data_IF_871359438666
#
_entry.id   IF_871359438666
#
_cell.length_a   1.000
_cell.length_b   1.000
_cell.length_c   1.000
_cell.angle_alpha   90.00
_cell.angle_beta   90.00
_cell.angle_gamma   90.00
#
_symmetry.space_group_name_H-M   'P 1'
#
loop_
_entity.id
_entity.type
_entity.pdbx_description
1 polymer ?
#
# COMPACT_ATOMS: atom_id res chain seq x y z
N UNK A 1 -4.46 9.94 -6.56
CA UNK A 1 -4.72 8.59 -7.66
C UNK A 1 -4.62 7.37 -6.86
N UNK A 2 -5.65 6.37 -7.03
CA UNK A 2 -5.69 5.20 -6.98
C UNK A 2 -4.58 4.51 -8.22
N UNK A 3 -3.97 3.92 -7.80
CA UNK A 3 -2.83 2.44 -8.88
C UNK A 3 -3.53 1.67 -8.26
N UNK A 4 -4.36 0.75 -9.30
CA UNK A 4 -4.57 -0.78 -9.05
C UNK A 4 -4.11 -1.54 -10.05
N UNK A 5 -3.01 -2.37 -10.58
CA UNK A 5 -2.81 -2.82 -12.11
C UNK A 5 -1.63 -4.07 -11.72
N UNK A 6 -2.41 -4.53 -11.00
CA UNK A 6 -1.76 -6.13 -10.81
C UNK A 6 0.13 -6.00 -11.11
N UNK A 7 0.51 -5.56 -10.33
CA UNK A 7 1.93 -5.46 -10.45
C UNK A 7 2.96 -4.03 -11.23
N UNK A 8 1.90 -3.37 -12.21
CA UNK A 8 2.01 -2.60 -12.90
C UNK A 8 2.56 -1.09 -12.73
N UNK A 9 2.53 -1.04 -11.20
CA UNK A 9 2.62 0.26 -10.24
C UNK A 9 3.54 1.28 -10.39
N UNK A 10 5.05 0.65 -10.55
CA UNK A 10 5.66 1.15 -10.69
C UNK A 10 6.06 2.08 -12.40
N UNK A 11 5.88 1.17 -13.33
CA UNK A 11 5.47 1.79 -14.75
C UNK A 11 4.67 2.81 -14.75
N UNK A 12 3.11 2.90 -14.14
CA UNK A 12 2.19 3.71 -14.00
C UNK A 12 2.91 5.02 -13.39
N UNK A 13 3.87 5.11 -12.41
CA UNK A 13 4.43 5.83 -11.77
C UNK A 13 5.44 6.42 -12.49
N UNK A 14 6.34 5.80 -13.07
CA UNK A 14 7.16 6.71 -13.79
C UNK A 14 6.39 7.33 -15.26
N UNK A 15 5.11 6.17 -15.51
CA UNK A 15 4.35 7.09 -17.04
C UNK A 15 4.08 8.78 -16.64
N UNK A 16 3.33 8.34 -14.99
CA UNK A 16 3.08 9.86 -14.63
C UNK A 16 3.89 10.70 -13.72
N UNK A 17 4.76 10.82 -14.06
CA UNK A 17 6.27 11.55 -13.22
C UNK A 17 6.07 12.83 -13.27
N UNK A 18 5.96 13.58 -14.50
CA UNK A 18 5.32 14.41 -14.64
C UNK A 18 4.55 15.58 -13.92
N UNK A 19 3.20 14.75 -14.29
CA UNK A 19 1.89 15.25 -13.25
C UNK A 19 2.17 14.78 -11.58
N UNK A 20 3.37 13.98 -11.26
CA UNK A 20 2.93 14.09 -9.71
C UNK A 20 4.21 14.84 -9.13
N UNK A 21 4.95 14.65 -10.21
CA UNK A 21 6.29 16.32 -9.68
C UNK A 21 5.56 17.56 -9.71
N UNK A 22 4.41 18.16 -10.82
CA UNK A 22 4.03 18.97 -10.61
C UNK A 22 2.71 19.20 -9.99
N UNK A 23 1.96 17.80 -9.65
CA UNK A 23 0.49 18.55 -8.88
C UNK A 23 1.04 17.56 -7.52
N UNK A 24 1.85 16.84 -7.07
CA UNK A 24 1.90 16.34 -5.97
C UNK A 24 0.58 15.84 -5.30
N UNK A 25 0.08 15.04 -5.88
CA UNK A 25 -1.03 14.34 -5.69
C UNK A 25 -0.88 13.33 -4.37
N UNK A 26 -2.09 12.96 -3.47
CA UNK A 26 -1.79 12.15 -2.34
C UNK A 26 -2.23 10.55 -3.57
N UNK A 27 -1.15 9.25 -3.43
CA UNK A 27 -1.65 8.18 -4.05
C UNK A 27 -1.77 7.33 -2.92
N UNK A 28 -2.62 6.24 -3.27
CA UNK A 28 -3.04 5.57 -2.87
C UNK A 28 -3.06 4.11 -3.73
N UNK A 29 -1.54 3.22 -3.30
CA UNK A 29 -1.05 2.03 -4.35
C UNK A 29 -0.97 0.90 -3.76
N UNK A 30 -1.21 -0.11 -4.50
CA UNK A 30 -1.75 -1.85 -4.18
C UNK A 30 0.02 -2.00 -4.43
N UNK A 31 0.14 -3.08 -3.26
CA UNK A 31 1.73 -3.35 -2.58
C UNK A 31 1.91 -4.79 -2.53
N UNK A 32 1.22 -5.45 -2.80
CA UNK A 32 1.72 -7.12 -2.73
C UNK A 32 2.27 -7.93 -3.28
N UNK A 33 3.15 -7.88 -4.20
CA UNK A 33 4.17 -8.37 -4.88
C UNK A 33 5.82 -7.98 -4.23
N UNK A 34 6.07 -9.00 -3.46
CA UNK A 34 7.46 -8.81 -2.37
C UNK A 34 8.46 -8.53 -3.56
N UNK A 35 8.31 -9.50 -4.93
CA UNK A 35 9.62 -8.98 -5.76
C UNK A 35 9.80 -7.92 -6.62
N UNK A 36 8.51 -6.79 -6.23
CA UNK A 36 8.41 -5.49 -7.12
C UNK A 36 8.46 -4.44 -5.85
N UNK A 37 8.16 -4.69 -4.55
CA UNK A 37 7.96 -3.87 -3.59
C UNK A 37 9.08 -2.67 -3.06
N UNK A 38 10.19 -3.05 -3.56
CA UNK A 38 11.55 -2.36 -3.03
C UNK A 38 11.71 -1.82 -4.18
N UNK A 39 11.48 -1.47 -5.35
CA UNK A 39 11.72 -0.95 -6.36
C UNK A 39 10.59 0.11 -6.38
N UNK A 40 9.84 0.13 -5.91
CA UNK A 40 8.19 0.90 -6.24
C UNK A 40 8.17 1.57 -4.78
N UNK A 41 8.46 1.38 -3.24
CA UNK A 41 9.16 2.24 -2.47
C UNK A 41 10.01 3.19 -2.52
N UNK A 42 11.14 2.34 -2.82
CA UNK A 42 12.46 3.16 -3.18
C UNK A 42 12.23 4.49 -4.30
N UNK A 43 11.11 4.77 -5.21
CA UNK A 43 11.06 5.47 -5.98
C UNK A 43 10.04 6.42 -5.37
N UNK A 44 9.09 6.09 -4.89
CA UNK A 44 8.11 7.40 -3.64
C UNK A 44 8.79 7.81 -2.90
N UNK A 45 9.57 7.34 -2.08
CA UNK A 45 10.76 7.92 -1.66
C UNK A 45 11.40 8.70 -1.86
N UNK A 46 11.66 8.54 -3.24
CA UNK A 46 13.03 9.36 -4.08
C UNK A 46 12.04 10.41 -4.53
N UNK A 47 10.60 10.34 -4.72
CA UNK A 47 9.67 11.23 -5.42
C UNK A 47 9.74 12.48 -4.03
N UNK A 48 9.81 12.34 -2.87
CA UNK A 48 9.44 13.15 -2.09
C UNK A 48 8.27 12.58 -1.03
N UNK A 49 8.00 12.24 -0.98
CA UNK A 49 6.60 10.98 -0.67
C UNK A 49 7.16 10.61 0.60
N UNK A 50 6.11 10.74 1.88
CA UNK A 50 6.12 9.91 3.13
C UNK A 50 4.85 8.69 2.74
N UNK A 51 5.27 7.49 2.99
CA UNK A 51 4.90 6.02 3.03
C UNK A 51 4.49 5.82 3.72
N UNK A 52 3.22 5.24 3.98
CA UNK A 52 2.33 4.77 5.07
C UNK A 52 1.97 3.12 4.58
N UNK A 53 2.14 2.07 5.41
CA UNK A 53 1.36 0.52 4.75
C UNK A 53 -0.58 0.86 5.60
N UNK A 54 -1.27 0.15 4.71
CA UNK A 54 -2.36 0.00 4.77
C UNK A 54 -2.88 -1.49 4.54
N UNK A 55 -2.64 -1.98 5.50
CA UNK A 55 -2.97 -3.71 5.05
C UNK A 55 -4.56 -3.87 6.02
N UNK A 56 -4.91 -4.60 5.37
CA UNK A 56 -6.58 -4.82 6.04
C UNK A 56 -6.37 -6.42 5.11
N UNK A 57 -7.53 -7.46 6.25
CA UNK A 57 -8.24 -8.56 5.79
C UNK A 57 -9.48 -8.20 4.84
N UNK A 58 -9.51 -8.91 4.02
CA UNK A 58 -10.95 -8.64 3.03
C UNK A 58 -11.87 -9.33 3.72
N UNK A 59 -12.09 -9.92 4.47
CA UNK A 59 -13.29 -10.00 5.36
C UNK A 59 -13.32 -9.44 6.80
N UNK A 60 -14.17 -9.02 7.28
CA UNK A 60 -14.76 -8.57 8.81
C UNK A 60 -15.98 -9.68 9.39
N UNK A 61 -15.73 -9.86 10.42
CA UNK A 61 -16.99 -10.93 11.09
C UNK A 61 -18.32 -9.65 10.91
N UNK A 62 -17.85 -8.44 10.92
CA UNK A 62 -19.12 -7.47 11.22
C UNK A 62 -19.26 -6.57 9.83
N UNK A 63 -19.35 -7.56 8.90
CA UNK A 63 -19.61 -6.95 7.54
C UNK A 63 -21.15 -6.91 7.11
N UNK A 64 -21.41 -6.23 5.93
CA UNK A 64 -22.85 -5.88 5.63
C UNK A 64 -23.77 -6.77 5.51
N UNK A 65 -23.09 -8.00 4.80
CA UNK A 65 -24.04 -9.18 5.05
C UNK A 65 -24.13 -9.91 6.06
N UNK A 66 -23.75 -9.58 7.22
CA UNK A 66 -23.42 -10.58 8.83
C UNK A 66 -23.73 -12.35 8.52
N UNK A 67 -22.16 -11.88 7.39
CA UNK A 67 -21.77 -13.36 7.29
C UNK A 67 -20.79 -14.01 8.40
N UNK A 68 -20.81 -15.01 9.36
CA UNK A 68 -20.05 -15.47 10.38
C UNK A 68 -19.13 -15.48 9.89
N UNK A 69 -18.83 -16.50 8.83
CA UNK A 69 -17.54 -17.34 8.43
C UNK A 69 -17.34 -16.39 6.94
N UNK A 70 -15.56 -16.39 6.96
CA UNK A 70 -14.96 -15.79 6.25
C UNK A 70 -14.67 -16.68 4.90
N UNK A 71 -15.44 -16.33 4.02
CA UNK A 71 -15.18 -16.83 2.27
C UNK A 71 -13.94 -16.90 1.76
N UNK A 72 -12.96 -16.08 2.06
CA UNK A 72 -11.56 -15.68 2.04
C UNK A 72 -10.13 -16.28 2.42
N UNK A 73 -11.08 -17.53 3.41
CA UNK A 73 -10.01 -18.18 4.15
C UNK A 73 -9.41 -18.90 3.24
N UNK A 74 -8.09 -19.14 3.34
CA UNK A 74 -6.94 -20.08 2.57
C UNK A 74 -5.88 -20.81 3.17
N UNK A 75 -6.43 -21.10 4.53
CA UNK A 75 -5.66 -22.26 5.30
C UNK A 75 -6.45 -21.90 6.85
N UNK A 76 -5.82 -22.84 7.97
CA UNK A 76 -6.01 -22.89 9.53
C UNK A 76 -6.12 -21.10 9.91
N UNK A 77 -7.19 -20.72 10.28
CA UNK A 77 -7.29 -18.99 10.62
C UNK A 77 -5.84 -17.77 10.09
N UNK A 78 -5.77 -18.14 8.73
CA UNK A 78 -5.81 -17.49 7.54
C UNK A 78 -6.58 -16.80 6.74
N UNK A 79 -6.63 -15.67 5.87
CA UNK A 79 -7.48 -14.73 5.40
C UNK A 79 -6.74 -14.14 4.18
N UNK A 80 -7.11 -13.87 2.66
CA UNK A 80 -6.30 -12.76 1.70
C UNK A 80 -6.83 -11.66 2.79
N UNK A 81 -5.43 -10.55 2.21
CA UNK A 81 -5.54 -9.51 2.66
C UNK A 81 -5.41 -8.55 1.39
N UNK A 82 -5.55 -7.37 1.24
CA UNK A 82 -5.28 -5.98 1.08
C UNK A 82 -4.11 -5.62 1.33
N UNK A 83 -2.58 -5.54 0.83
CA UNK A 83 -1.58 -4.73 0.88
C UNK A 83 -1.57 -3.54 0.10
N UNK A 84 -1.83 -2.49 0.24
CA UNK A 84 -0.94 -1.09 0.13
C UNK A 84 -0.83 -0.08 0.64
N UNK A 85 -0.15 0.58 -0.26
CA UNK A 85 0.17 1.73 0.77
C UNK A 85 -0.32 3.17 0.20
N UNK A 86 -0.78 4.62 1.29
CA UNK A 86 -0.91 5.65 0.98
C UNK A 86 1.08 6.30 0.81
N UNK A 87 0.77 6.99 0.28
CA UNK A 87 1.46 7.99 -0.34
C UNK A 87 1.08 9.63 -0.23
N UNK A 88 1.72 10.60 0.95
CA UNK A 88 1.51 11.59 0.86
C UNK A 88 3.07 12.79 0.55
N UNK A 89 2.37 13.58 0.07
CA UNK A 89 3.54 14.67 -0.53
C UNK A 89 4.45 15.12 1.22
N UNK A 90 5.77 15.12 0.87
CA UNK A 90 6.22 15.35 2.58
C UNK A 90 6.02 16.40 2.90
N UNK A 91 5.26 17.73 2.03
CA UNK A 91 5.06 18.70 2.31
C UNK A 91 3.88 18.92 2.79
N UNK A 92 2.82 17.93 2.80
CA UNK A 92 1.83 17.94 3.45
C UNK A 92 1.42 17.48 5.02
N UNK A 93 0.92 17.86 5.95
CA UNK A 93 1.03 17.20 7.39
C UNK A 93 -0.01 16.31 7.28
N UNK A 94 0.91 15.51 8.31
CA UNK A 94 -0.07 13.70 8.36
C UNK A 94 0.45 13.70 9.86
N UNK A 95 -0.83 13.12 10.70
CA UNK A 95 -0.89 12.63 12.43
C UNK A 95 -2.04 11.29 12.20
N UNK A 96 -1.09 10.91 13.28
CA UNK A 96 -1.58 9.44 13.42
C UNK A 96 -1.45 8.03 12.47
N UNK A 97 -0.31 7.92 11.92
CA UNK A 97 0.23 7.01 10.96
C UNK A 97 1.84 7.11 11.15
N UNK A 98 2.05 7.43 12.32
CA UNK A 98 3.45 7.50 12.39
C UNK A 98 4.27 5.81 12.70
N UNK A 99 3.18 5.07 13.14
CA UNK A 99 3.62 3.56 13.62
C UNK A 99 3.20 2.44 12.62
N UNK A 100 3.27 3.30 11.01
CA UNK A 100 3.10 2.14 9.77
C UNK A 100 3.86 2.97 9.14
N UNK A 101 4.49 3.90 9.10
CA UNK A 101 5.30 4.46 7.93
C UNK A 101 6.71 3.81 7.53
N UNK A 102 6.63 4.17 6.46
CA UNK A 102 7.71 3.34 6.07
C UNK A 102 8.65 4.24 5.75
N UNK A 103 10.06 4.20 6.50
CA UNK A 103 11.53 4.75 5.73
C UNK A 103 12.47 4.00 5.03
N UNK A 104 12.09 2.54 4.74
CA UNK A 104 12.80 1.56 4.24
C UNK A 104 12.24 1.24 3.27
N UNK A 105 12.61 1.22 2.07
CA UNK A 105 12.45 0.24 1.29
C UNK A 105 12.37 -0.72 1.04
N UNK A 106 12.94 -1.95 1.61
CA UNK A 106 12.83 -3.19 1.57
C UNK A 106 12.23 -3.70 2.74
N UNK A 107 11.45 -2.67 4.15
CA UNK A 107 10.21 -3.02 4.93
C UNK A 107 9.14 -4.13 4.22
N UNK A 108 8.61 -4.80 4.65
CA UNK A 108 7.26 -5.60 3.69
C UNK A 108 6.44 -5.94 5.35
N UNK A 109 5.73 -5.53 4.69
CA UNK A 109 4.38 -5.33 5.96
C UNK A 109 4.02 -6.15 6.80
N UNK A 110 4.13 -8.14 6.11
CA UNK A 110 4.42 -9.47 7.50
C UNK A 110 5.81 -9.45 8.01
N UNK A 111 6.20 -9.94 9.16
CA UNK A 111 6.92 -10.17 9.72
C UNK A 111 7.17 -11.95 9.03
N UNK A 112 8.11 -12.39 8.33
CA UNK A 112 7.96 -13.93 7.45
C UNK A 112 8.65 -14.45 9.44
N UNK A 113 7.70 -15.55 9.56
CA UNK A 113 7.96 -16.50 10.58
C UNK A 113 8.58 -17.57 9.83
#
# INVERSE_FOLDING_TARGET
IKIDVEGMELPVLKGAAGLIAAQRPMIYFENDRRDKSEALLRWMLEAGYKLFWHVTPYFKKENYYGLKEDPFAVGEGQTIISANVLAVPSEKPVSGLDSIQIHDPTNWWSQEG
#
